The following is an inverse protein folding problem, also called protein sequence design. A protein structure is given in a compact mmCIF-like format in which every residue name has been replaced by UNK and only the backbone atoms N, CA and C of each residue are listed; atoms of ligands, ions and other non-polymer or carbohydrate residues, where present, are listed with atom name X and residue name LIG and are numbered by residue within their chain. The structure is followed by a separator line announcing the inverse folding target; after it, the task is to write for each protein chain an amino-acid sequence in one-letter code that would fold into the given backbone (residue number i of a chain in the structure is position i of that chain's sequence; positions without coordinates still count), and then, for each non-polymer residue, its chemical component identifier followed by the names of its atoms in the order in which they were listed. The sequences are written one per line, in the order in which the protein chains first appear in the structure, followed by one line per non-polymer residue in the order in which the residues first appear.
data_IF_152030359324
#
_entry.id   IF_152030359324
#
_cell.length_a   1.000
_cell.length_b   1.000
_cell.length_c   1.000
_cell.angle_alpha   90.00
_cell.angle_beta   90.00
_cell.angle_gamma   90.00
#
_symmetry.space_group_name_H-M   'P 1'
#
loop_
_entity.id
_entity.type
_entity.pdbx_description
1 polymer ?
#
# COMPACT_ATOMS: atom_id res chain seq x y z
N UNK A 1 -32.59 3.65 -12.59
CA UNK A 1 -31.62 3.52 -11.35
C UNK A 1 -31.58 3.66 -10.17
N UNK A 2 -31.86 2.82 -9.15
CA UNK A 2 -32.37 3.17 -7.53
C UNK A 2 -30.85 3.19 -7.23
N UNK A 3 -30.43 4.10 -6.74
CA UNK A 3 -29.06 4.78 -5.70
C UNK A 3 -28.82 4.02 -3.96
N UNK A 4 -28.13 3.38 -4.01
CA UNK A 4 -28.50 2.19 -3.19
C UNK A 4 -27.88 3.01 -2.18
N UNK A 5 -28.37 3.63 -1.21
CA UNK A 5 -27.39 4.67 -0.27
C UNK A 5 -26.72 3.69 0.63
N UNK A 6 -25.75 3.46 0.96
CA UNK A 6 -24.63 2.71 1.37
C UNK A 6 -24.70 3.40 2.50
N UNK A 7 -24.92 2.37 3.86
CA UNK A 7 -24.94 3.01 5.39
C UNK A 7 -23.53 3.77 5.55
N UNK A 8 -22.52 2.64 5.22
CA UNK A 8 -21.28 3.58 5.35
C UNK A 8 -20.42 3.67 4.56
N UNK A 9 -20.00 4.78 4.24
CA UNK A 9 -19.17 4.80 2.70
C UNK A 9 -17.73 3.85 2.62
N UNK A 10 -17.90 3.64 1.15
CA UNK A 10 -16.64 2.12 0.95
C UNK A 10 -15.20 2.83 1.46
N UNK A 11 -15.00 4.11 2.27
CA UNK A 11 -13.66 5.15 2.19
C UNK A 11 -14.24 5.92 3.50
N UNK A 12 -12.85 5.84 4.64
CA UNK A 12 -12.99 6.50 5.79
C UNK A 12 -13.15 8.06 5.75
N UNK A 13 -14.54 8.83 5.59
CA UNK A 13 -14.74 9.89 5.78
C UNK A 13 -14.56 10.97 6.81
N UNK A 14 -13.45 11.47 6.85
CA UNK A 14 -13.75 12.49 7.72
C UNK A 14 -13.88 14.29 7.21
N UNK A 15 -13.49 15.37 7.99
CA UNK A 15 -13.45 16.74 7.88
C UNK A 15 -13.13 17.34 7.91
N UNK A 16 -12.31 18.36 7.07
CA UNK A 16 -11.00 19.12 7.46
C UNK A 16 -11.38 19.89 8.06
N UNK A 17 -9.98 20.80 8.41
CA UNK A 17 -10.21 22.17 9.53
C UNK A 17 -11.47 23.21 9.37
N UNK A 18 -11.54 23.24 8.01
CA UNK A 18 -12.55 23.95 7.51
C UNK A 18 -13.94 23.31 7.38
N UNK A 19 -14.38 22.33 8.12
CA UNK A 19 -15.44 21.23 8.23
C UNK A 19 -15.96 20.62 6.35
N UNK A 20 -15.26 20.90 5.21
CA UNK A 20 -15.30 20.35 4.51
C UNK A 20 -15.51 18.72 4.39
N UNK A 21 -16.18 17.73 3.69
CA UNK A 21 -16.21 16.58 3.85
C UNK A 21 -14.97 16.24 2.68
N UNK A 22 -13.85 15.31 3.49
CA UNK A 22 -12.75 15.15 2.63
C UNK A 22 -12.70 13.17 2.71
N UNK A 23 -12.42 13.19 1.86
CA UNK A 23 -12.05 11.96 1.57
C UNK A 23 -10.22 11.32 2.13
N UNK A 24 -10.12 10.99 3.02
CA UNK A 24 -8.88 10.17 3.09
C UNK A 24 -8.96 9.23 2.67
N UNK A 25 -8.10 9.43 1.43
CA UNK A 25 -7.59 8.12 0.86
C UNK A 25 -6.17 7.32 1.90
N UNK A 26 -6.36 6.73 2.91
CA UNK A 26 -5.81 6.24 3.88
C UNK A 26 -4.61 5.18 3.19
N UNK A 27 -3.53 5.98 2.76
CA UNK A 27 -2.44 4.89 2.52
C UNK A 27 -2.27 3.73 2.97
N UNK A 28 -2.61 3.11 4.36
CA UNK A 28 -2.96 1.85 4.68
C UNK A 28 -4.02 1.12 4.30
N UNK A 29 -5.00 1.89 3.74
CA UNK A 29 -5.72 0.84 3.00
C UNK A 29 -5.91 0.91 1.43
N UNK A 30 -5.14 1.13 0.76
CA UNK A 30 -3.95 1.28 -0.54
C UNK A 30 -4.13 -0.36 -0.81
N UNK A 31 -4.44 -0.73 -1.81
CA UNK A 31 -3.80 -2.09 -2.71
C UNK A 31 -2.44 -2.20 -3.04
N UNK A 32 -2.00 -0.76 -3.02
CA UNK A 32 -0.50 -0.34 -3.76
C UNK A 32 -0.17 0.91 -3.27
N UNK A 33 1.58 1.17 -3.36
CA UNK A 33 1.64 2.58 -3.22
C UNK A 33 2.92 2.64 -3.47
N UNK A 34 3.39 3.67 -4.21
CA UNK A 34 4.60 4.35 -4.50
C UNK A 34 5.76 3.64 -3.64
N UNK A 35 7.40 3.30 -4.36
CA UNK A 35 8.18 3.14 -2.73
C UNK A 35 8.53 3.94 -2.17
N UNK A 36 8.62 5.30 -2.62
CA UNK A 36 8.95 6.45 -1.38
C UNK A 36 7.44 6.83 -0.54
N UNK A 37 6.40 6.94 -0.70
CA UNK A 37 5.58 6.44 -0.34
C UNK A 37 5.67 4.98 1.03
N UNK A 38 5.89 4.12 0.37
CA UNK A 38 6.39 2.97 1.50
C UNK A 38 7.45 3.38 2.45
N UNK A 39 8.78 3.94 1.49
CA UNK A 39 9.84 4.06 2.22
C UNK A 39 9.16 5.65 4.43
N UNK A 40 8.81 6.43 3.37
CA UNK A 40 7.76 6.94 4.28
C UNK A 40 7.27 6.44 5.43
N UNK A 41 6.43 5.42 4.99
CA UNK A 41 5.68 4.44 6.21
C UNK A 41 6.48 3.75 7.03
N UNK A 42 7.85 3.06 6.85
CA UNK A 42 8.79 2.35 7.65
C UNK A 42 9.75 2.74 8.00
N UNK A 43 10.05 3.91 7.66
CA UNK A 43 10.83 5.04 8.11
C UNK A 43 12.12 4.82 7.74
N UNK A 44 12.48 4.53 6.34
CA UNK A 44 14.09 4.09 5.75
C UNK A 44 13.91 5.03 4.21
N UNK A 45 15.09 4.77 3.35
CA UNK A 45 15.27 5.64 2.28
C UNK A 45 14.43 4.98 0.88
N UNK A 46 14.11 6.13 0.04
CA UNK A 46 13.54 5.10 -1.70
C UNK A 46 14.09 4.74 -1.73
N UNK A 47 15.43 4.54 -1.74
CA UNK A 47 16.65 3.68 -2.73
C UNK A 47 16.66 2.40 -1.82
N UNK A 48 16.87 2.54 -0.39
CA UNK A 48 16.30 1.30 0.26
C UNK A 48 15.34 0.24 -0.38
N UNK A 49 14.71 0.77 -0.10
CA UNK A 49 13.14 0.35 -0.92
C UNK A 49 13.25 -0.53 -2.04
N UNK A 50 13.58 0.19 -3.21
CA UNK A 50 14.14 0.14 -4.24
C UNK A 50 15.42 -0.95 -4.50
N UNK A 51 15.81 -1.11 -3.79
CA UNK A 51 16.77 -2.29 -3.17
C UNK A 51 16.31 -3.38 -3.37
N UNK A 52 15.31 -3.36 -1.88
CA UNK A 52 14.39 -4.42 -1.29
C UNK A 52 13.18 -5.25 -2.79
N UNK A 53 12.70 -3.91 -3.38
CA UNK A 53 11.90 -4.50 -4.67
C UNK A 53 12.77 -5.67 -5.63
N UNK A 54 14.23 -5.09 -5.63
CA UNK A 54 14.99 -5.64 -7.28
C UNK A 54 15.17 -6.72 -6.47
N UNK A 55 15.45 -7.25 -5.13
CA UNK A 55 15.76 -8.46 -4.69
C UNK A 55 14.59 -9.39 -4.55
N UNK A 56 13.83 -8.67 -4.46
CA UNK A 56 12.60 -9.81 -3.84
C UNK A 56 12.31 -9.41 -2.66
N UNK A 57 12.54 -8.81 -1.98
CA UNK A 57 11.97 -8.88 -0.49
C UNK A 57 11.12 -7.75 0.15
N UNK A 58 10.47 -7.10 -1.03
CA UNK A 58 9.09 -6.35 -0.28
C UNK A 58 8.58 -6.78 -2.03
N UNK A 59 7.09 -6.85 -1.85
CA UNK A 59 6.25 -7.65 -3.00
C UNK A 59 6.13 -6.20 -3.77
N UNK A 60 6.22 -6.66 -5.39
CA UNK A 60 6.13 -5.35 -5.72
C UNK A 60 4.99 -5.61 -7.70
N UNK A 61 4.23 -4.99 -7.91
CA UNK A 61 3.91 -5.44 -9.33
C UNK A 61 4.97 -4.01 -10.58
N UNK A 62 4.64 -4.35 -11.19
CA UNK A 62 4.80 -3.62 -12.62
C UNK A 62 3.77 -3.34 -13.18
N UNK A 63 3.39 -1.54 -13.11
CA UNK A 63 2.41 -1.62 -13.84
C UNK A 63 2.71 0.01 -14.77
N UNK A 64 2.93 -1.05 -16.22
CA UNK A 64 3.60 0.11 -17.01
C UNK A 64 4.58 0.05 -17.10
N UNK A 65 5.27 1.30 -17.19
CA UNK A 65 6.66 1.59 -16.62
C UNK A 65 7.12 1.98 -15.02
N UNK A 66 6.16 2.28 -14.32
CA UNK A 66 7.09 2.20 -12.55
C UNK A 66 6.56 1.54 -12.17
N UNK A 67 7.27 0.18 -11.39
CA UNK A 67 6.99 -0.31 -10.24
C UNK A 67 6.33 0.17 -8.74
N UNK A 68 5.69 -0.45 -8.39
CA UNK A 68 4.81 -0.15 -7.28
C UNK A 68 4.80 -1.36 -6.55
N UNK A 69 4.81 -0.58 -4.99
CA UNK A 69 4.85 -1.91 -3.64
C UNK A 69 3.59 -2.30 -3.33
N UNK A 70 2.92 -3.51 -3.84
CA UNK A 70 2.56 -4.35 -3.47
C UNK A 70 1.96 -4.52 -1.60
N UNK A 71 1.06 -3.51 -1.01
CA UNK A 71 0.85 -3.18 0.42
C UNK A 71 -0.20 -4.41 0.67
N UNK A 72 -1.35 -5.08 -0.82
CA UNK A 72 -2.44 -5.95 0.04
C UNK A 72 -1.35 -7.36 -0.26
N UNK A 73 -0.61 -7.56 -0.82
CA UNK A 73 0.48 -8.94 -0.39
C UNK A 73 1.61 -8.40 0.77
N UNK A 74 1.93 -7.55 1.21
CA UNK A 74 2.13 -7.32 2.31
C UNK A 74 1.12 -7.32 3.52
N UNK A 75 -0.09 -7.03 3.58
CA UNK A 75 -1.17 -6.95 4.41
C UNK A 75 -1.16 -8.71 4.60
N UNK A 76 -1.65 -9.30 3.61
CA UNK A 76 -1.67 -10.55 3.34
C UNK A 76 -0.89 -11.73 4.53
N UNK A 77 1.02 -11.26 4.14
CA UNK A 77 1.32 -12.16 4.62
C UNK A 77 1.83 -11.76 6.18
N UNK A 78 1.80 -10.68 6.76
CA UNK A 78 1.38 -10.13 8.06
C UNK A 78 0.25 -11.03 8.92
N UNK A 79 -1.06 -10.66 8.32
CA UNK A 79 -1.92 -11.34 8.33
C UNK A 79 -1.93 -12.96 8.86
N UNK A 80 -1.43 -13.70 7.99
CA UNK A 80 -0.27 -14.74 7.70
C UNK A 80 0.44 -15.14 9.04
N UNK A 81 1.03 -14.40 9.49
CA UNK A 81 2.12 -14.11 10.50
C UNK A 81 3.36 -14.48 10.31
N UNK A 82 3.33 -13.88 9.10
CA UNK A 82 4.88 -13.75 8.50
C UNK A 82 5.54 -12.33 9.76
N UNK A 83 6.68 -12.16 9.97
CA UNK A 83 7.22 -11.34 10.70
C UNK A 83 8.73 -11.32 10.28
N UNK A 84 9.43 -11.89 8.88
CA UNK A 84 10.48 -11.62 8.71
C UNK A 84 10.69 -11.54 6.75
N UNK A 85 10.49 -10.57 6.07
CA UNK A 85 10.65 -10.53 4.75
C UNK A 85 12.28 -10.13 4.10
N UNK A 86 12.70 -11.78 3.81
CA UNK A 86 13.87 -11.47 3.35
C UNK A 86 13.84 -11.70 1.50
N UNK A 87 15.23 -11.64 1.53
CA UNK A 87 15.66 -11.52 -0.52
C UNK A 87 14.98 -12.84 -1.01
N UNK A 88 14.38 -13.30 -2.12
CA UNK A 88 13.73 -14.02 -2.65
C UNK A 88 12.38 -14.38 -2.42
N UNK A 89 12.07 -13.90 -1.27
CA UNK A 89 10.45 -14.31 -1.43
C UNK A 89 9.45 -13.81 -1.98
N UNK A 90 9.88 -13.41 -3.28
CA UNK A 90 9.13 -12.37 -3.94
C UNK A 90 9.20 -12.34 -5.39
N UNK A 91 10.81 -13.15 -5.89
CA UNK A 91 11.48 -13.42 -7.27
C UNK A 91 10.62 -14.22 -7.96
N UNK A 92 9.31 -14.86 -7.85
CA UNK A 92 8.83 -15.91 -8.73
C UNK A 92 7.93 -15.38 -9.52
N UNK A 93 7.50 -13.77 -9.47
CA UNK A 93 7.35 -13.09 -10.43
C UNK A 93 7.44 -12.64 -11.59
#
# INVERSE_FOLDING_TARGET
MSTQHLEEPPFDVSFDLDGRRVVYLDCRNALICSHEIFAAMVGVTADTVKSWMQTGTVPSVKMGRPRLVNLAQVRADLSRGKTIFVQGDYSDE
#
